data_IF_318508430193
#
_entry.id   IF_318508430193
#
_cell.length_a   1.000
_cell.length_b   1.000
_cell.length_c   1.000
_cell.angle_alpha   90.00
_cell.angle_beta   90.00
_cell.angle_gamma   90.00
#
_symmetry.space_group_name_H-M   'P 1'
#
loop_
_entity.id
_entity.type
_entity.pdbx_description
1 polymer ?
#
# COMPACT_ATOMS: atom_id res chain seq x y z
N UNK A 1 4.44 -5.52 -6.54
CA UNK A 1 3.68 -4.13 -6.67
C UNK A 1 4.50 -3.02 -5.68
N UNK A 2 4.43 -1.84 -6.40
CA UNK A 2 5.32 -0.75 -5.84
C UNK A 2 4.19 0.46 -5.35
N UNK A 3 4.88 1.42 -4.96
CA UNK A 3 4.17 2.88 -4.50
C UNK A 3 4.60 3.70 -5.62
N UNK A 4 4.06 4.31 -6.15
CA UNK A 4 4.21 5.48 -7.49
C UNK A 4 5.11 6.75 -6.54
N UNK A 5 4.13 7.25 -5.44
CA UNK A 5 4.77 8.39 -4.77
C UNK A 5 4.44 8.11 -3.46
N UNK A 6 4.80 9.19 -2.54
CA UNK A 6 5.09 9.33 -1.27
C UNK A 6 3.73 9.40 -0.42
N UNK A 7 3.31 8.27 0.38
CA UNK A 7 1.61 8.33 1.16
C UNK A 7 2.25 8.41 2.41
N UNK A 8 1.49 9.25 2.74
CA UNK A 8 1.02 9.59 4.48
C UNK A 8 0.49 8.20 4.71
N UNK A 9 0.96 7.34 5.72
CA UNK A 9 -0.55 6.29 6.30
C UNK A 9 -1.23 7.22 6.98
N UNK A 10 -2.62 7.09 7.18
CA UNK A 10 -3.65 7.43 8.19
C UNK A 10 -3.51 6.81 9.28
N UNK A 11 -2.98 7.39 10.54
CA UNK A 11 -3.46 6.30 11.42
C UNK A 11 -1.51 6.29 12.02
N UNK A 12 -1.04 5.99 11.31
CA UNK A 12 0.59 5.92 11.54
C UNK A 12 1.18 7.08 11.11
N UNK A 13 2.49 7.42 12.27
CA UNK A 13 3.45 8.34 11.90
C UNK A 13 4.56 8.08 10.47
N UNK A 14 4.13 6.86 10.12
CA UNK A 14 5.18 6.62 8.99
C UNK A 14 4.55 6.56 7.71
N UNK A 15 5.34 6.89 7.06
CA UNK A 15 5.02 7.63 5.48
C UNK A 15 5.82 6.49 4.34
N UNK A 16 5.04 6.07 3.68
CA UNK A 16 5.60 5.65 2.70
C UNK A 16 6.53 5.77 1.03
N UNK A 17 6.98 5.47 0.90
CA UNK A 17 8.15 5.87 0.00
C UNK A 17 8.06 5.82 -1.31
N UNK A 18 8.21 6.27 -1.96
CA UNK A 18 8.08 6.20 -3.32
C UNK A 18 8.89 4.84 -3.88
N UNK A 19 8.31 3.77 -4.55
CA UNK A 19 9.78 2.78 -4.85
C UNK A 19 9.50 1.13 -3.40
N UNK A 20 8.92 1.84 -2.47
CA UNK A 20 9.00 0.62 -1.52
C UNK A 20 7.76 -0.18 -2.12
N UNK A 21 8.29 -1.59 -2.09
CA UNK A 21 8.24 -2.85 -2.67
C UNK A 21 7.21 -3.33 -1.41
N UNK A 22 5.60 -3.79 -1.79
CA UNK A 22 4.71 -4.79 -1.03
C UNK A 22 4.91 -5.81 -0.98
N UNK A 23 5.47 -6.78 -0.10
CA UNK A 23 5.24 -8.26 -0.69
C UNK A 23 3.96 -8.98 -0.06
N UNK A 24 3.10 -9.61 -0.07
CA UNK A 24 1.40 -10.20 0.46
C UNK A 24 1.09 -8.78 0.55
N UNK A 25 0.11 -9.32 -0.57
CA UNK A 25 -0.83 -7.97 -1.22
C UNK A 25 -2.49 -9.05 -0.99
N UNK A 26 -3.30 -8.55 -0.17
CA UNK A 26 -4.67 -9.16 -0.25
C UNK A 26 -5.74 -8.47 -0.86
N UNK A 27 -5.90 -9.21 -2.24
CA UNK A 27 -7.47 -8.32 -3.14
C UNK A 27 -8.67 -8.28 -1.96
N UNK A 28 -9.24 -7.37 -2.00
CA UNK A 28 -10.20 -6.80 -1.04
C UNK A 28 -11.58 -6.99 -1.69
N UNK A 29 -13.15 -6.71 -1.57
CA UNK A 29 -14.07 -6.83 -2.24
C UNK A 29 -14.22 -5.34 -3.28
N UNK A 30 -13.06 -4.55 -3.19
CA UNK A 30 -13.15 -3.35 -3.67
C UNK A 30 -12.12 -3.43 -5.24
N UNK A 31 -12.44 -3.16 -5.78
CA UNK A 31 -11.43 -3.27 -6.88
C UNK A 31 -10.38 -1.91 -6.90
N UNK A 32 -10.76 -0.97 -6.27
CA UNK A 32 -9.66 0.08 -5.92
C UNK A 32 -9.37 0.15 -4.90
N UNK A 33 -8.87 -0.68 -4.05
CA UNK A 33 -8.07 -1.04 -2.84
C UNK A 33 -7.54 -2.18 -2.32
N UNK A 34 -6.45 -2.29 -2.23
CA UNK A 34 -5.57 -3.20 -1.94
C UNK A 34 -5.58 -3.79 -0.04
N UNK A 35 -5.31 -4.75 0.46
CA UNK A 35 -4.97 -4.68 1.68
C UNK A 35 -3.29 -5.11 1.51
N UNK A 36 -2.76 -4.54 2.54
CA UNK A 36 -1.48 -5.12 2.36
C UNK A 36 -0.94 -4.96 4.10
N UNK A 37 0.08 -5.93 3.97
CA UNK A 37 0.95 -6.27 5.17
C UNK A 37 2.10 -5.50 5.58
N UNK A 38 2.56 -4.42 6.04
CA UNK A 38 3.78 -3.84 6.40
C UNK A 38 4.09 -4.11 7.78
N UNK A 39 5.05 -5.12 7.75
CA UNK A 39 5.63 -5.46 9.02
C UNK A 39 4.40 -6.10 10.07
N UNK A 40 4.32 -5.38 10.60
CA UNK A 40 3.18 -5.65 12.01
C UNK A 40 1.90 -5.33 11.63
N UNK A 41 1.71 -4.06 10.67
CA UNK A 41 0.64 -3.59 10.51
C UNK A 41 0.08 -3.92 9.00
N UNK A 42 -1.07 -4.05 9.18
CA UNK A 42 -2.19 -3.97 7.94
C UNK A 42 -2.97 -2.97 7.69
N UNK A 43 -2.76 -2.49 6.19
CA UNK A 43 -2.92 -1.14 6.00
C UNK A 43 -3.69 -1.22 4.37
N UNK A 44 -4.45 -0.53 4.20
CA UNK A 44 -5.47 -0.62 3.01
C UNK A 44 -4.60 0.73 2.55
N UNK A 45 -4.65 0.18 1.02
CA UNK A 45 -4.17 1.12 -0.01
C UNK A 45 -4.87 1.20 -1.31
N UNK A 46 -5.35 2.38 -1.97
CA UNK A 46 -5.88 2.71 -3.11
C UNK A 46 -4.88 1.98 -4.17
N UNK A 47 -5.59 1.71 -5.55
CA UNK A 47 -4.85 0.82 -6.85
C UNK A 47 -4.63 2.31 -7.83
N UNK A 48 -5.37 2.72 -7.25
CA UNK A 48 -4.53 4.08 -7.96
C UNK A 48 -3.17 5.04 -7.70
N UNK A 49 -2.26 4.22 -6.62
CA UNK A 49 -1.45 5.10 -6.48
C UNK A 49 0.12 3.49 -6.57
N UNK A 50 -0.54 2.37 -7.16
CA UNK A 50 0.47 1.44 -7.05
C UNK A 50 0.53 1.39 -8.57
N UNK A 51 1.93 0.68 -8.67
CA UNK A 51 2.25 0.10 -9.92
C UNK A 51 2.53 -1.28 -9.80
N UNK A 52 2.04 -2.82 -10.66
CA UNK A 52 2.34 -3.98 -11.00
C UNK A 52 3.95 -3.53 -11.42
N UNK A 53 4.74 -4.17 -10.61
CA UNK A 53 6.05 -4.67 -11.16
C UNK A 53 6.30 -5.69 -10.08
#
# INVERSE_FOLDING_TARGET
>A
VQVIKDLKVKGSSSTLKRGTKIKKIRLTSSDTEVECRIGKSTIVLKTQFLKKV
#
